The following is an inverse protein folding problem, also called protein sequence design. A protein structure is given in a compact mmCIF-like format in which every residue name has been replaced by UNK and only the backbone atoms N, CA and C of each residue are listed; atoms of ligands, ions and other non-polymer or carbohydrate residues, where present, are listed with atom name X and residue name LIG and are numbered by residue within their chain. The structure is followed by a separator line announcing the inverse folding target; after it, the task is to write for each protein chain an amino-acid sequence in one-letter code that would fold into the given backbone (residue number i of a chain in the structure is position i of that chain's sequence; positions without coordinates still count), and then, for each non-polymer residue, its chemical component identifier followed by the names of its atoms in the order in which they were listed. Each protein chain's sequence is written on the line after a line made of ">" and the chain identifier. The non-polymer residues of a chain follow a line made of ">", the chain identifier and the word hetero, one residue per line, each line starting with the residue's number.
data_IF_282765990606
#
_entry.id   IF_282765990606
#
_cell.length_a   1.000
_cell.length_b   1.000
_cell.length_c   1.000
_cell.angle_alpha   90.00
_cell.angle_beta   90.00
_cell.angle_gamma   90.00
#
_symmetry.space_group_name_H-M   'P 1'
#
loop_
_entity.id
_entity.type
_entity.pdbx_description
1 polymer ?
#
# COMPACT_ATOMS: atom_id res chain seq x y z
N UNK A 1 0.51 15.44 0.52
CA UNK A 1 0.44 14.17 1.16
C UNK A 1 1.61 13.27 1.86
N UNK A 2 1.48 13.24 3.05
CA UNK A 2 2.64 12.44 3.23
C UNK A 2 2.64 10.75 3.24
N UNK A 3 3.72 10.60 2.68
CA UNK A 3 3.80 9.12 2.63
C UNK A 3 4.61 8.14 3.25
N UNK A 4 4.31 7.33 4.43
CA UNK A 4 4.74 6.40 5.32
C UNK A 4 5.14 5.15 4.58
N UNK A 5 6.32 4.42 4.81
CA UNK A 5 6.56 2.74 3.97
C UNK A 5 7.58 2.25 4.62
N UNK A 6 7.22 1.05 4.71
CA UNK A 6 7.91 0.09 4.94
C UNK A 6 8.17 -1.58 4.23
N UNK A 7 9.04 -1.66 3.75
CA UNK A 7 9.82 -3.70 4.41
C UNK A 7 8.97 -4.47 5.15
N UNK A 8 8.11 -5.64 4.93
CA UNK A 8 7.93 -5.74 5.73
C UNK A 8 7.48 -7.13 5.65
N UNK A 9 7.47 -8.50 6.72
CA UNK A 9 6.79 -9.59 6.72
C UNK A 9 5.22 -9.31 7.70
N UNK A 10 4.77 -10.68 8.16
CA UNK A 10 3.88 -10.29 8.92
C UNK A 10 2.49 -10.33 8.60
N UNK A 11 1.84 -10.97 7.25
CA UNK A 11 0.80 -10.71 6.59
C UNK A 11 -0.31 -10.57 7.31
N UNK A 12 -0.55 -11.95 8.60
CA UNK A 12 -1.90 -11.92 9.02
C UNK A 12 -1.77 -11.03 10.13
N UNK A 13 -0.81 -10.23 10.37
CA UNK A 13 -1.13 -9.26 11.93
C UNK A 13 -1.12 -7.81 10.73
N UNK A 14 -0.56 -7.96 9.60
CA UNK A 14 -0.95 -6.51 8.66
C UNK A 14 -2.36 -6.67 8.61
N UNK A 15 -2.77 -7.60 8.34
CA UNK A 15 -4.04 -7.83 7.72
C UNK A 15 -5.15 -7.57 8.44
N UNK A 16 -4.87 -8.02 9.34
CA UNK A 16 -5.65 -7.59 10.69
C UNK A 16 -5.83 -6.48 11.08
N UNK A 17 -4.53 -5.77 11.59
CA UNK A 17 -4.70 -4.36 11.82
C UNK A 17 -5.09 -3.45 10.53
N UNK A 18 -5.41 -3.63 9.40
CA UNK A 18 -5.42 -2.59 8.17
C UNK A 18 -7.41 -3.21 8.14
N UNK A 19 -7.63 -4.31 9.06
CA UNK A 19 -9.19 -4.31 8.91
C UNK A 19 -9.67 -4.07 10.50
N UNK A 20 -8.93 -3.61 11.10
CA UNK A 20 -9.44 -3.21 12.54
C UNK A 20 -10.18 -1.90 12.41
N UNK A 21 -11.11 -1.60 13.52
CA UNK A 21 -12.43 -0.51 13.41
C UNK A 21 -12.25 0.18 14.82
N UNK A 22 -11.83 -0.30 15.73
CA UNK A 22 -11.94 0.19 17.12
C UNK A 22 -10.43 1.46 16.99
N UNK A 23 -10.21 1.71 15.92
CA UNK A 23 -9.50 3.13 16.27
C UNK A 23 -9.84 3.79 14.92
N UNK A 24 -10.12 3.60 14.27
CA UNK A 24 -11.13 4.39 12.77
C UNK A 24 -12.64 3.96 12.85
N UNK A 25 -13.22 5.08 13.05
CA UNK A 25 -14.70 5.10 12.48
C UNK A 25 -15.03 4.61 11.19
N UNK A 26 -14.69 4.49 10.08
CA UNK A 26 -14.59 3.72 9.01
C UNK A 26 -13.57 2.92 8.12
N UNK A 27 -13.67 1.74 8.03
CA UNK A 27 -12.70 0.92 6.97
C UNK A 27 -13.93 0.26 5.95
N UNK A 28 -12.92 0.78 4.54
CA UNK A 28 -13.16 0.29 3.62
C UNK A 28 -12.07 -0.18 2.74
N UNK A 29 -12.93 -1.76 1.71
CA UNK A 29 -11.51 -2.15 1.59
C UNK A 29 -12.05 -1.80 -0.38
N UNK A 30 -10.96 -0.91 -0.66
CA UNK A 30 -10.72 -0.16 -2.25
C UNK A 30 -10.67 -0.98 -3.17
N UNK A 31 -9.76 -1.88 -2.90
CA UNK A 31 -9.27 -2.83 -4.18
C UNK A 31 -8.33 -4.08 -3.21
N UNK A 32 -8.81 -5.08 -4.04
CA UNK A 32 -7.65 -6.12 -3.96
C UNK A 32 -7.68 -6.82 -5.55
N UNK A 33 -6.26 -6.77 -5.91
CA UNK A 33 -6.10 -6.85 -7.31
C UNK A 33 -4.42 -8.02 -7.53
N UNK A 34 -4.80 -9.03 -8.84
CA UNK A 34 -3.55 -9.47 -8.36
C UNK A 34 -3.47 -10.77 -7.61
N UNK A 35 -4.48 -11.02 -6.76
CA UNK A 35 -4.60 -12.07 -5.78
C UNK A 35 -6.07 -12.60 -6.95
N UNK A 36 -5.63 -14.06 -6.24
CA UNK A 36 -6.97 -14.86 -6.40
C UNK A 36 -8.15 -14.52 -5.51
N UNK A 37 -7.71 -14.53 -4.36
CA UNK A 37 -8.75 -13.98 -3.34
C UNK A 37 -9.18 -12.30 -3.61
N UNK A 38 -10.37 -12.00 -3.29
CA UNK A 38 -10.79 -10.68 -3.39
C UNK A 38 -11.03 -9.79 -2.18
N UNK A 39 -10.47 -10.90 -1.52
CA UNK A 39 -10.64 -10.46 0.08
C UNK A 39 -9.11 -10.32 0.74
N UNK A 40 -8.99 -9.43 1.55
CA UNK A 40 -7.76 -8.55 2.24
C UNK A 40 -6.79 -9.34 3.50
N UNK A 41 -7.64 -10.57 3.60
CA UNK A 41 -6.54 -11.89 4.90
C UNK A 41 -6.39 -12.85 3.62
N UNK A 42 -7.62 -13.05 2.64
CA UNK A 42 -6.61 -14.31 1.64
C UNK A 42 -5.80 -13.78 0.57
N UNK A 43 -5.46 -12.44 0.26
CA UNK A 43 -4.75 -11.90 -0.50
C UNK A 43 -3.40 -12.02 0.50
N UNK A 44 -3.06 -11.70 1.87
CA UNK A 44 -2.01 -11.95 2.61
C UNK A 44 -1.61 -13.29 2.79
N UNK A 45 -2.65 -14.10 3.03
CA UNK A 45 -2.00 -15.61 2.79
C UNK A 45 -1.44 -15.95 1.75
N UNK A 46 -1.79 -15.34 0.48
CA UNK A 46 -1.23 -15.85 -1.02
C UNK A 46 -0.05 -15.56 -1.18
N UNK A 47 0.15 -13.30 -0.16
CA UNK A 47 1.71 -13.32 -1.12
C UNK A 47 2.66 -13.81 0.02
N UNK A 48 1.75 -14.43 1.42
CA UNK A 48 2.85 -14.99 2.04
C UNK A 48 3.21 -16.42 1.78
N UNK A 49 2.49 -17.06 1.37
CA UNK A 49 2.74 -18.90 0.61
C UNK A 49 3.44 -18.47 -0.70
N UNK A 50 3.49 -17.57 -1.15
CA UNK A 50 4.17 -16.73 -2.62
C UNK A 50 5.72 -17.04 -2.52
N UNK A 51 5.88 -16.18 -1.15
CA UNK A 51 7.38 -15.73 -0.24
C UNK A 51 7.86 -16.92 0.18
N UNK A 52 7.10 -18.13 0.77
CA UNK A 52 7.63 -19.10 1.57
C UNK A 52 8.06 -20.03 0.43
N UNK A 53 8.39 -19.77 -1.18
CA UNK A 53 8.73 -20.42 -2.38
C UNK A 53 10.03 -19.53 -2.44
N UNK A 54 10.64 -18.44 -1.95
CA UNK A 54 11.37 -17.78 -2.22
C UNK A 54 12.80 -17.80 -0.56
N UNK A 55 13.65 -17.09 -0.68
CA UNK A 55 14.61 -16.41 0.36
C UNK A 55 14.08 -15.24 1.26
N UNK A 56 13.29 -14.45 0.21
CA UNK A 56 12.61 -13.15 0.96
C UNK A 56 11.77 -13.09 1.90
N UNK A 57 12.61 -12.51 3.28
CA UNK A 57 11.38 -12.39 4.46
C UNK A 57 10.76 -11.34 4.81
N UNK A 58 11.42 -10.19 4.06
CA UNK A 58 10.24 -8.90 3.74
C UNK A 58 9.67 -8.74 2.77
N UNK A 59 8.21 -9.57 2.37
CA UNK A 59 8.03 -10.13 0.97
C UNK A 59 6.79 -8.97 0.73
N UNK A 60 6.38 -8.15 1.68
CA UNK A 60 5.33 -7.37 1.68
C UNK A 60 5.83 -5.70 2.09
N UNK A 61 5.56 -5.09 0.51
CA UNK A 61 5.72 -3.65 0.68
C UNK A 61 3.93 -2.53 1.18
N UNK A 62 4.53 -1.84 2.76
CA UNK A 62 3.70 -1.16 3.07
C UNK A 62 3.29 0.23 2.64
N UNK A 63 2.64 1.21 2.54
CA UNK A 63 2.53 2.67 2.03
C UNK A 63 0.94 3.07 3.16
N UNK A 64 1.51 3.70 4.02
CA UNK A 64 0.43 4.61 4.67
C UNK A 64 0.34 6.07 3.94
N UNK A 65 -0.85 6.61 3.54
CA UNK A 65 -1.40 7.74 2.29
C UNK A 65 -1.90 8.81 3.33
N UNK A 66 -1.03 9.94 3.61
CA UNK A 66 -1.62 10.69 4.90
C UNK A 66 -1.85 12.11 3.81
N UNK A 67 -3.28 11.82 3.59
CA UNK A 67 -3.14 13.79 3.13
C UNK A 67 -3.07 14.63 4.53
N UNK A 68 -2.57 16.03 3.84
CA UNK A 68 -2.60 17.14 4.72
C UNK A 68 -3.69 17.34 5.40
N UNK A 69 -3.87 17.68 6.88
CA UNK A 69 -4.98 17.58 7.84
C UNK A 69 -6.01 18.35 7.54
N UNK A 70 -6.10 19.45 7.11
CA UNK A 70 -7.24 20.41 6.56
C UNK A 70 -7.56 20.31 5.34
N UNK A 71 -7.29 19.11 4.18
CA UNK A 71 -7.83 18.70 3.39
C UNK A 71 -8.54 17.36 3.37
N UNK A 72 -9.74 17.26 2.31
CA UNK A 72 -10.57 16.57 2.27
C UNK A 72 -10.20 15.73 0.89
N UNK A 73 -9.69 15.09 0.83
CA UNK A 73 -9.02 14.26 -0.36
C UNK A 73 -9.64 13.32 -1.16
N UNK A 74 -9.80 13.86 -2.31
CA UNK A 74 -10.92 12.66 -3.38
C UNK A 74 -10.03 11.63 -3.89
N UNK A 75 -11.04 10.44 -3.84
CA UNK A 75 -10.65 8.92 -3.85
C UNK A 75 -9.07 9.16 -5.16
N UNK A 76 -9.78 10.18 -6.41
CA UNK A 76 -8.76 9.96 -7.84
C UNK A 76 -7.76 10.53 -7.07
N UNK A 77 -7.53 11.11 -5.98
CA UNK A 77 -5.85 11.94 -5.96
C UNK A 77 -5.38 10.58 -5.59
N UNK A 78 -5.80 9.59 -4.17
CA UNK A 78 -4.81 8.47 -4.09
C UNK A 78 -4.82 7.49 -5.20
N UNK A 79 -5.59 7.56 -6.07
CA UNK A 79 -5.51 6.85 -7.15
C UNK A 79 -4.36 7.26 -8.19
N UNK A 80 -4.00 8.18 -8.45
CA UNK A 80 -2.98 8.99 -8.74
C UNK A 80 -1.34 8.63 -7.85
N UNK A 81 -1.40 9.09 -7.22
CA UNK A 81 -0.66 8.44 -5.62
C UNK A 81 -0.28 7.42 -6.11
N UNK A 82 -1.27 6.33 -5.69
CA UNK A 82 -0.79 5.21 -5.84
C UNK A 82 -0.20 4.87 -7.57
N UNK A 83 -0.52 5.10 -8.45
CA UNK A 83 -0.02 4.62 -9.68
C UNK A 83 1.62 5.68 -10.24
N UNK A 84 1.70 6.88 -9.04
CA UNK A 84 3.04 7.61 -8.94
C UNK A 84 4.06 6.67 -7.94
N UNK A 85 3.83 5.94 -6.92
CA UNK A 85 4.35 4.94 -6.35
C UNK A 85 4.59 3.80 -7.10
N UNK A 86 3.88 3.07 -7.57
CA UNK A 86 4.08 1.81 -8.58
C UNK A 86 5.20 2.16 -9.73
N UNK A 87 4.83 3.38 -10.30
CA UNK A 87 5.92 3.91 -11.68
C UNK A 87 7.41 4.13 -10.72
N UNK A 88 7.17 5.03 -10.22
CA UNK A 88 8.94 5.52 -9.10
C UNK A 88 9.44 4.23 -9.01
N UNK A 89 8.52 3.06 -8.27
CA UNK A 89 9.09 1.81 -7.20
C UNK A 89 9.44 0.82 -8.26
N UNK A 90 8.72 0.90 -9.91
CA UNK A 90 8.93 -0.77 -10.58
C UNK A 90 8.09 -1.22 -10.11
N UNK A 91 6.30 -1.10 -9.21
CA UNK A 91 5.80 -2.10 -8.36
C UNK A 91 4.70 -2.30 -9.46
N UNK A 92 4.80 -1.77 -10.52
CA UNK A 92 3.28 -1.97 -11.59
C UNK A 92 3.37 -3.47 -12.27
N UNK A 93 1.56 -3.64 -12.45
CA UNK A 93 1.43 -5.11 -12.17
C UNK A 93 1.64 -6.49 -11.41
N UNK A 94 2.31 -5.50 -10.06
CA UNK A 94 2.40 -6.15 -8.44
C UNK A 94 0.89 -6.29 -7.75
N UNK A 95 0.91 -7.75 -7.54
CA UNK A 95 -0.42 -7.81 -6.55
C UNK A 95 -0.52 -6.68 -5.63
N UNK A 96 -1.70 -5.57 -5.46
CA UNK A 96 -2.01 -5.09 -4.36
C UNK A 96 -3.25 -4.89 -3.73
N UNK A 97 -3.50 -4.74 -2.44
CA UNK A 97 -4.56 -4.24 -1.55
C UNK A 97 -4.61 -2.72 -1.22
N UNK A 98 -5.38 -2.22 -1.07
CA UNK A 98 -5.71 -0.66 -0.60
C UNK A 98 -7.15 -0.64 -0.18
N UNK A 99 -6.85 -0.34 1.23
CA UNK A 99 -7.97 -0.22 2.19
C UNK A 99 -8.01 1.63 2.68
N UNK A 100 -9.08 2.25 2.90
CA UNK A 100 -9.26 3.50 3.34
C UNK A 100 -9.26 3.59 4.96
N UNK A 101 -8.98 3.95 5.43
CA UNK A 101 -9.53 4.10 6.98
C UNK A 101 -9.93 5.87 7.20
N UNK A 102 -11.17 5.45 7.42
CA UNK A 102 -12.00 7.50 7.90
C UNK A 102 -12.14 7.40 9.40
N UNK A 103 -11.17 8.65 9.96
CA UNK A 103 -11.42 8.61 11.36
C UNK A 103 -11.60 10.70 11.33
N UNK A 104 -12.62 10.88 12.53
CA UNK A 104 -13.35 12.01 12.70
C UNK A 104 -13.43 13.04 10.81
N UNK A 105 -14.15 12.74 10.23
CA UNK A 105 -14.18 12.82 8.68
C UNK A 105 -13.05 12.86 8.01
N UNK A 106 -11.93 12.50 8.67
CA UNK A 106 -10.43 11.84 7.67
C UNK A 106 -10.53 10.93 7.00
N UNK A 107 -10.25 10.89 5.46
CA UNK A 107 -9.31 9.94 5.49
C UNK A 107 -8.47 9.61 5.35
N UNK A 108 -7.48 8.53 5.04
CA UNK A 108 -6.03 8.24 4.94
C UNK A 108 -6.70 6.57 4.24
N UNK A 109 -5.33 6.67 3.38
CA UNK A 109 -5.09 4.56 2.93
C UNK A 109 -3.93 3.94 3.26
N UNK A 110 -4.20 2.99 3.67
CA UNK A 110 -3.09 2.46 3.40
C UNK A 110 -2.90 1.11 2.09
N UNK A 111 -1.75 1.20 1.41
CA UNK A 111 -1.59 0.49 0.51
C UNK A 111 -0.55 -0.85 0.29
N UNK A 112 -0.96 -2.47 0.33
CA UNK A 112 0.09 -2.94 0.27
C UNK A 112 0.48 -3.64 -0.96
N UNK A 113 1.69 -4.02 -1.03
CA UNK A 113 1.69 -4.59 -2.22
C UNK A 113 2.74 -6.34 -2.05
N UNK A 114 2.53 -7.02 -2.81
CA UNK A 114 3.53 -8.38 -2.67
C UNK A 114 4.49 -7.83 -3.18
N UNK A 115 5.73 -8.08 -2.84
CA UNK A 115 6.79 -8.09 -3.68
C UNK A 115 7.39 -9.18 -4.46
N UNK A 116 7.07 -10.16 -4.57
CA UNK A 116 7.15 -11.81 -5.40
C UNK A 116 6.88 -11.43 -6.74
N UNK A 117 7.23 -11.62 -7.59
CA UNK A 117 7.60 -11.44 -8.88
C UNK A 117 6.84 -13.23 -8.98
N UNK A 118 5.91 -13.26 -9.33
CA UNK A 118 5.17 -14.79 -9.60
C UNK A 118 6.10 -15.83 -10.44
N UNK A 119 6.32 -14.73 -11.73
CA UNK A 119 6.84 -15.62 -12.96
C UNK A 119 8.54 -15.98 -12.49
N UNK A 120 9.56 -14.85 -11.70
CA UNK A 120 10.81 -15.37 -11.76
C UNK A 120 11.34 -15.49 -9.97
N UNK A 121 10.12 -15.94 -9.67
CA UNK A 121 10.45 -16.44 -7.82
C UNK A 121 11.22 -15.74 -6.92
N UNK A 122 10.91 -14.04 -7.67
CA UNK A 122 12.26 -13.14 -6.77
C UNK A 122 11.82 -12.31 -6.29
N UNK A 123 11.89 -11.24 -5.51
CA UNK A 123 11.21 -10.03 -5.00
C UNK A 123 11.87 -8.93 -5.22
N UNK A 124 11.07 -7.81 -6.04
CA UNK A 124 11.26 -6.58 -6.23
C UNK A 124 12.26 -5.75 -5.38
N UNK A 125 13.37 -5.57 -6.11
CA UNK A 125 14.23 -4.62 -5.17
C UNK A 125 13.84 -3.19 -4.59
N UNK A 126 13.80 -2.56 -3.82
CA UNK A 126 13.27 -1.70 -3.65
C UNK A 126 14.32 -0.23 -3.05
N UNK A 127 15.59 -0.21 -3.30
CA UNK A 127 16.26 0.23 -3.31
C UNK A 127 16.08 2.32 -3.00
N UNK A 128 16.16 2.80 -2.11
CA UNK A 128 16.46 4.04 -2.09
C UNK A 128 14.46 4.42 -1.97
N UNK A 129 13.93 3.72 -1.66
CA UNK A 129 11.94 3.81 -1.78
C UNK A 129 12.03 5.09 -1.13
N UNK A 130 12.43 5.38 0.18
CA UNK A 130 12.01 6.61 1.33
C UNK A 130 12.23 7.70 0.14
N UNK A 131 13.31 8.17 -0.27
CA UNK A 131 13.93 8.88 -1.39
C UNK A 131 12.73 9.43 -2.34
N UNK A 132 12.56 7.99 -3.18
CA UNK A 132 11.70 7.98 -3.90
C UNK A 132 9.72 8.59 -3.47
N UNK A 133 9.60 7.87 -2.51
CA UNK A 133 8.46 8.72 -2.08
C UNK A 133 8.54 9.52 -1.31
N UNK A 134 9.68 10.53 -0.99
CA UNK A 134 9.92 12.21 -0.63
C UNK A 134 9.85 12.93 -2.49
N UNK A 135 9.77 12.18 -3.26
CA UNK A 135 9.94 13.16 -4.73
C UNK A 135 8.28 12.91 -4.74
N UNK A 136 7.58 11.92 -4.96
CA UNK A 136 5.87 11.42 -4.92
C UNK A 136 5.25 12.71 -3.97
N UNK A 137 5.72 12.51 -3.02
CA UNK A 137 5.11 13.38 -1.64
C UNK A 137 5.12 14.66 -1.93
N UNK A 138 6.34 15.44 -2.07
CA UNK A 138 6.49 16.91 -2.60
C UNK A 138 5.51 17.08 -4.24
N UNK A 139 5.69 15.87 -5.27
CA UNK A 139 5.33 16.53 -6.49
C UNK A 139 3.30 16.66 -6.09
N UNK A 140 2.97 15.29 -5.42
CA UNK A 140 1.70 15.69 -4.97
C UNK A 140 1.25 16.98 -4.25
N UNK A 141 2.42 17.48 -3.16
CA UNK A 141 1.83 18.70 -2.89
C UNK A 141 1.54 20.18 -4.02
N UNK A 142 3.12 19.83 -4.82
CA UNK A 142 2.94 21.03 -5.66
C UNK A 142 1.40 20.87 -6.49
N UNK A 143 1.12 19.71 -7.36
CA UNK A 143 -0.17 19.52 -8.22
C UNK A 143 -1.21 19.61 -6.97
N UNK A 144 -1.73 19.15 -6.19
CA UNK A 144 -2.66 20.02 -5.20
C UNK A 144 -2.43 21.20 -4.61
N UNK A 145 -2.05 21.58 -4.24
CA UNK A 145 -1.33 23.04 -4.05
C UNK A 145 -1.79 23.31 -2.39
N UNK A 146 -1.37 21.96 -1.80
CA UNK A 146 -1.07 22.25 -0.46
C UNK A 146 0.15 22.55 0.15
#
# INVERSE_FOLDING_TARGET
>A
MILKASQRSGAAQLGQHLLKTEENEHVEVHEVRGFMSENVMGAMKEAQAMAKGTRCKQYLFSVSLNPPETENVAIEVFEGALASIEEKLDLQGQPRMVVFHEKEGRRHAHAVWSRIDAETMTAKQLSFFKSKLREVSKQLYLENGW
#
